data_IF_848226858904
#
_entry.id   IF_848226858904
#
_cell.length_a   1.000
_cell.length_b   1.000
_cell.length_c   1.000
_cell.angle_alpha   90.00
_cell.angle_beta   90.00
_cell.angle_gamma   90.00
#
_symmetry.space_group_name_H-M   'P 1'
#
loop_
_entity.id
_entity.type
_entity.pdbx_description
1 polymer ?
#
# COMPACT_ATOMS: atom_id res chain seq x y z
N UNK A 1 -4.21 21.57 37.91
CA UNK A 1 -3.78 22.68 37.52
C UNK A 1 -4.13 22.75 35.46
N UNK A 2 -4.80 23.57 35.25
CA UNK A 2 -5.49 23.66 33.88
C UNK A 2 -4.40 23.90 33.43
N UNK A 3 -3.67 23.06 32.65
CA UNK A 3 -2.38 23.33 31.35
C UNK A 3 -2.85 24.49 30.50
N UNK A 4 -3.12 25.62 30.42
CA UNK A 4 -3.47 27.02 29.62
C UNK A 4 -2.55 26.40 28.38
N UNK A 5 -2.64 25.69 27.84
CA UNK A 5 -2.03 25.30 26.42
C UNK A 5 -2.18 26.11 25.35
N UNK A 6 -1.17 27.24 25.22
CA UNK A 6 -1.60 28.26 24.53
C UNK A 6 -0.51 28.18 23.08
N UNK A 7 -0.04 27.27 23.24
CA UNK A 7 0.92 26.30 21.95
C UNK A 7 0.09 25.43 20.83
N UNK A 8 -0.24 25.82 19.67
CA UNK A 8 -1.06 25.32 18.77
C UNK A 8 0.02 24.73 17.62
N UNK A 9 -0.50 23.46 17.32
CA UNK A 9 0.48 22.50 16.38
C UNK A 9 -0.38 23.16 15.25
N UNK A 10 0.37 23.52 14.41
CA UNK A 10 -0.30 22.84 12.62
C UNK A 10 0.46 21.72 11.89
N UNK A 11 0.13 21.64 10.82
CA UNK A 11 0.88 20.62 9.89
C UNK A 11 2.02 20.75 9.14
N UNK A 12 3.68 19.71 9.06
CA UNK A 12 4.52 20.55 8.71
C UNK A 12 3.93 21.62 7.15
N UNK A 13 4.14 22.31 6.57
CA UNK A 13 4.08 22.89 5.22
C UNK A 13 4.11 21.95 4.43
N UNK A 14 5.07 20.63 4.12
CA UNK A 14 5.49 19.72 3.36
C UNK A 14 4.68 18.73 3.59
N UNK A 15 4.01 18.57 4.37
CA UNK A 15 2.36 17.69 3.96
C UNK A 15 1.49 18.19 3.60
N UNK A 16 0.92 16.90 2.59
CA UNK A 16 0.21 17.50 1.38
C UNK A 16 -1.81 17.70 1.86
N UNK A 17 -1.83 17.23 3.19
CA UNK A 17 -3.18 17.68 3.39
C UNK A 17 -3.37 18.20 4.31
N UNK A 18 -3.07 19.44 4.52
CA UNK A 18 -3.33 20.45 5.78
C UNK A 18 -4.85 21.17 6.54
N UNK A 19 -5.88 20.35 6.09
CA UNK A 19 -6.84 20.83 7.19
C UNK A 19 -6.97 20.33 8.59
N UNK A 20 -6.52 21.06 9.90
CA UNK A 20 -6.12 20.57 10.87
C UNK A 20 -7.78 19.93 11.57
N UNK A 21 -9.13 20.32 11.47
CA UNK A 21 -10.04 20.34 11.57
C UNK A 21 -10.75 18.41 11.18
N UNK A 22 -10.55 18.25 10.05
CA UNK A 22 -10.55 17.20 9.70
C UNK A 22 -9.70 15.77 10.29
N UNK A 23 -7.94 16.51 9.99
CA UNK A 23 -7.12 15.73 10.64
C UNK A 23 -7.18 15.01 12.23
N UNK A 24 -7.81 16.36 13.18
CA UNK A 24 -8.15 16.24 14.55
C UNK A 24 -9.51 15.02 14.70
N UNK A 25 -10.26 15.30 13.73
CA UNK A 25 -11.39 14.60 13.33
C UNK A 25 -11.49 12.49 13.28
N UNK A 26 -10.29 12.79 12.08
CA UNK A 26 -10.13 11.06 11.47
C UNK A 26 -8.79 10.54 12.56
N UNK A 27 -8.21 10.80 13.27
CA UNK A 27 -7.07 10.11 14.10
C UNK A 27 -8.35 10.07 15.36
N UNK A 28 -9.21 10.27 15.90
CA UNK A 28 -10.08 9.86 16.50
C UNK A 28 -11.00 9.04 16.04
N UNK A 29 -10.57 8.53 15.03
CA UNK A 29 -11.91 7.39 14.25
C UNK A 29 -11.60 6.36 14.81
N UNK A 30 -12.09 5.32 15.30
CA UNK A 30 -12.19 3.50 15.19
C UNK A 30 -12.77 3.07 14.10
N UNK A 31 -11.92 2.86 13.11
CA UNK A 31 -11.93 1.99 12.07
C UNK A 31 -12.76 0.59 12.10
N UNK A 32 -12.90 -0.36 13.45
CA UNK A 32 -13.59 -1.30 13.79
C UNK A 32 -14.68 -1.20 13.69
N UNK A 33 -15.32 0.29 13.95
CA UNK A 33 -16.62 0.37 13.88
C UNK A 33 -17.03 0.93 12.76
N UNK A 34 -16.72 1.19 11.75
CA UNK A 34 -16.55 1.68 10.57
C UNK A 34 -16.76 0.16 9.23
N UNK A 35 -16.76 -1.18 9.72
CA UNK A 35 -16.50 -2.47 9.16
C UNK A 35 -17.62 -2.24 8.58
N UNK A 36 -17.72 -2.57 6.91
CA UNK A 36 -18.27 -2.74 5.61
C UNK A 36 -18.48 -2.33 4.34
N UNK A 37 -20.08 -1.51 4.08
CA UNK A 37 -20.22 -1.03 2.79
C UNK A 37 -20.43 0.09 2.67
N UNK A 38 -20.24 1.03 3.69
CA UNK A 38 -21.05 2.41 4.10
C UNK A 38 -20.03 3.59 3.64
N UNK A 39 -19.67 3.21 2.13
CA UNK A 39 -18.82 3.98 1.37
C UNK A 39 -19.41 4.90 -0.09
N UNK A 40 -18.17 5.46 -0.51
CA UNK A 40 -19.43 5.95 -1.50
C UNK A 40 -19.34 5.23 -3.01
N UNK A 41 -18.41 4.00 -3.41
CA UNK A 41 -18.79 2.75 -4.00
C UNK A 41 -19.30 1.68 -3.11
N UNK A 42 -20.52 1.41 -3.51
CA UNK A 42 -21.78 0.10 -2.92
C UNK A 42 -20.46 -0.87 -2.92
N UNK A 43 -19.76 -1.33 -3.52
CA UNK A 43 -19.06 -2.43 -4.16
C UNK A 43 -17.67 -2.48 -3.39
N UNK A 44 -17.17 -1.30 -2.84
CA UNK A 44 -15.84 -1.01 -1.79
C UNK A 44 -16.23 -1.05 0.09
N UNK A 45 -15.14 -2.38 0.41
CA UNK A 45 -15.83 -3.11 1.26
C UNK A 45 -14.37 -2.89 2.77
N UNK A 46 -14.92 -2.30 4.04
CA UNK A 46 -13.63 -2.25 4.64
C UNK A 46 -13.68 -3.46 5.63
N UNK A 47 -12.50 -4.36 5.94
CA UNK A 47 -12.52 -5.42 6.60
C UNK A 47 -11.49 -5.60 7.32
N UNK A 48 -11.44 -5.36 8.76
CA UNK A 48 -10.69 -5.70 10.10
C UNK A 48 -11.08 -7.50 10.35
N UNK A 49 -9.35 -7.70 10.05
CA UNK A 49 -9.08 -9.23 9.85
C UNK A 49 -7.75 -9.27 10.81
N UNK A 50 -7.83 -10.64 11.19
CA UNK A 50 -6.66 -10.84 12.23
C UNK A 50 -5.48 -11.02 11.13
N UNK A 51 -5.33 -11.61 10.26
CA UNK A 51 -4.11 -11.86 9.29
C UNK A 51 -4.67 -11.53 8.04
N UNK A 52 -4.34 -10.15 7.54
CA UNK A 52 -4.30 -9.64 6.73
C UNK A 52 -3.58 -10.31 5.17
N UNK A 53 -2.27 -10.72 5.67
CA UNK A 53 -1.24 -11.26 4.99
C UNK A 53 -2.09 -12.85 3.99
N UNK A 54 -2.51 -13.60 5.13
CA UNK A 54 -3.18 -14.77 4.47
C UNK A 54 -4.57 -14.56 3.34
N UNK A 55 -4.92 -13.25 3.79
CA UNK A 55 -6.16 -12.84 2.78
C UNK A 55 -5.39 -12.39 1.58
N UNK A 56 -4.19 -11.71 1.30
CA UNK A 56 -3.53 -11.45 0.01
C UNK A 56 -3.17 -12.64 -0.61
N UNK A 57 -2.36 -13.63 0.14
CA UNK A 57 -1.74 -15.11 -0.02
C UNK A 57 -3.29 -15.87 -0.57
N UNK A 58 -4.51 -16.13 -0.43
CA UNK A 58 -5.18 -16.79 -0.87
C UNK A 58 -6.01 -16.17 -1.77
N UNK A 59 -6.24 -14.84 -1.83
CA UNK A 59 -7.01 -14.26 -2.63
C UNK A 59 -5.76 -14.53 -4.27
N UNK A 60 -4.54 -14.15 -4.28
CA UNK A 60 -3.80 -14.15 -5.53
C UNK A 60 -3.40 -15.79 -5.95
N UNK A 61 -3.23 -16.54 -4.87
CA UNK A 61 -3.55 -17.56 -5.36
C UNK A 61 -5.01 -18.20 -6.00
N UNK A 62 -5.55 -17.98 -5.38
CA UNK A 62 -7.09 -18.61 -6.26
C UNK A 62 -6.74 -17.53 -7.62
N UNK A 63 -7.05 -16.99 -7.93
CA UNK A 63 -7.12 -16.12 -8.94
C UNK A 63 -6.19 -16.76 -10.09
N UNK A 64 -4.83 -16.59 -9.73
CA UNK A 64 -3.67 -17.37 -9.92
C UNK A 64 -4.04 -19.01 -10.65
N UNK A 65 -4.96 -19.47 -9.76
CA UNK A 65 -5.59 -20.87 -9.77
C UNK A 65 -7.33 -21.15 -10.85
N UNK A 66 -7.34 -20.06 -11.00
CA UNK A 66 -8.91 -19.72 -11.79
C UNK A 66 -8.31 -19.46 -13.06
N UNK A 67 -7.38 -18.67 -13.22
CA UNK A 67 -6.51 -18.20 -14.50
C UNK A 67 -5.84 -19.91 -14.78
N UNK A 68 -5.59 -20.52 -14.19
CA UNK A 68 -4.63 -21.86 -14.43
C UNK A 68 -6.04 -22.68 -15.22
N UNK A 69 -7.26 -22.80 -14.48
CA UNK A 69 -8.18 -24.54 -14.63
C UNK A 69 -8.78 -23.53 -16.04
N UNK A 70 -9.31 -22.22 -16.09
CA UNK A 70 -10.22 -21.94 -17.09
C UNK A 70 -9.21 -21.75 -18.51
N UNK A 71 -7.96 -21.63 -18.42
CA UNK A 71 -7.01 -20.69 -19.36
C UNK A 71 -7.39 -20.08 -20.07
N UNK A 72 -7.50 -18.68 -18.80
CA UNK A 72 -7.74 -17.21 -18.65
C UNK A 72 -6.71 -16.88 -18.68
N UNK A 73 -6.42 -15.09 -19.19
CA UNK A 73 -5.30 -14.21 -18.78
C UNK A 73 -5.28 -13.84 -17.36
N UNK A 74 -4.60 -13.55 -16.42
CA UNK A 74 -4.55 -12.70 -15.47
C UNK A 74 -3.91 -11.62 -15.64
N UNK A 75 -4.03 -10.22 -15.53
CA UNK A 75 -3.58 -8.97 -15.27
C UNK A 75 -3.47 -8.83 -13.81
N UNK A 76 -2.47 -8.73 -13.31
CA UNK A 76 -2.19 -7.96 -11.95
C UNK A 76 -0.67 -7.05 -12.01
N UNK A 77 -1.64 -6.14 -10.74
CA UNK A 77 -0.70 -4.96 -10.41
C UNK A 77 0.12 -5.20 -8.97
N UNK A 78 1.41 -5.46 -8.89
CA UNK A 78 1.22 -6.10 -7.80
C UNK A 78 2.60 -5.17 -6.84
N UNK A 79 2.19 -4.64 -5.42
CA UNK A 79 3.57 -3.70 -4.93
C UNK A 79 4.72 -4.83 -4.46
N UNK A 80 5.64 -4.35 -3.91
CA UNK A 80 6.68 -5.67 -3.36
C UNK A 80 6.26 -5.90 -1.39
N UNK A 81 5.19 -7.11 -1.83
CA UNK A 81 5.05 -6.99 0.00
C UNK A 81 6.35 -7.61 0.87
N UNK A 82 6.30 -8.15 1.83
CA UNK A 82 7.53 -8.90 2.75
C UNK A 82 7.68 -10.33 2.24
N UNK A 83 8.48 -10.48 1.72
CA UNK A 83 9.18 -12.04 1.25
C UNK A 83 8.20 -13.06 1.88
N UNK A 84 7.66 -13.46 3.03
CA UNK A 84 6.87 -14.31 2.91
C UNK A 84 5.92 -14.50 2.67
N UNK A 85 5.22 -13.49 2.00
CA UNK A 85 3.73 -13.10 1.46
C UNK A 85 3.94 -14.01 0.05
N UNK A 86 5.14 -13.86 -0.35
CA UNK A 86 5.17 -14.12 -1.95
C UNK A 86 5.47 -15.56 -1.84
N UNK A 87 6.94 -16.07 -0.83
CA UNK A 87 7.03 -17.41 -0.79
C UNK A 87 5.88 -18.27 -0.64
N UNK A 88 4.18 -17.59 0.18
CA UNK A 88 3.64 -18.47 1.13
C UNK A 88 2.97 -18.69 -0.25
N UNK A 89 2.38 -17.73 -1.69
CA UNK A 89 1.92 -18.25 -2.38
C UNK A 89 2.28 -19.09 -3.47
N UNK A 90 4.04 -18.97 -3.79
CA UNK A 90 4.33 -19.92 -4.26
C UNK A 90 4.77 -21.08 -3.54
N UNK A 91 4.75 -21.66 -2.60
CA UNK A 91 4.41 -23.25 -1.50
C UNK A 91 3.61 -23.50 -2.01
N UNK A 92 1.92 -22.40 -1.90
CA UNK A 92 0.42 -23.22 -2.31
C UNK A 92 0.93 -23.35 -3.66
N UNK A 93 1.02 -22.44 -4.65
CA UNK A 93 1.30 -22.88 -6.09
C UNK A 93 1.89 -24.10 -6.80
N UNK A 94 3.12 -24.27 -6.10
CA UNK A 94 4.01 -25.45 -6.35
C UNK A 94 3.47 -27.35 -5.75
N UNK A 95 2.54 -26.77 -4.59
CA UNK A 95 2.17 -27.84 -3.87
C UNK A 95 0.67 -28.21 -4.63
N UNK A 96 -0.10 -27.83 -5.37
CA UNK A 96 -1.23 -28.05 -5.72
C UNK A 96 -0.88 -27.44 -7.68
N UNK A 97 0.32 -27.36 -8.05
CA UNK A 97 0.24 -27.40 -9.23
C UNK A 97 -0.17 -27.05 -10.12
N UNK A 98 -0.25 -25.51 -9.40
CA UNK A 98 -0.98 -24.62 -10.30
C UNK A 98 -0.16 -23.41 -11.01
N UNK A 99 -0.62 -23.63 -12.61
CA UNK A 99 0.66 -23.14 -13.25
C UNK A 99 0.61 -21.13 -13.25
N UNK A 100 1.16 -20.67 -13.57
CA UNK A 100 1.52 -19.56 -13.38
C UNK A 100 1.41 -18.86 -15.75
N UNK A 101 1.19 -19.41 -16.42
CA UNK A 101 1.45 -19.40 -17.37
C UNK A 101 0.43 -18.42 -18.18
N UNK A 102 -0.48 -18.13 -17.89
CA UNK A 102 -1.74 -16.92 -18.70
C UNK A 102 -1.65 -15.73 -17.76
N UNK A 103 -0.64 -15.86 -16.40
CA UNK A 103 -0.20 -14.66 -15.29
C UNK A 103 0.43 -13.37 -16.32
N UNK A 104 0.31 -12.34 -16.60
CA UNK A 104 0.82 -11.05 -16.62
C UNK A 104 0.83 -10.31 -15.41
N UNK A 105 1.99 -9.69 -15.03
CA UNK A 105 2.49 -9.18 -13.49
C UNK A 105 3.07 -7.30 -13.99
N UNK A 106 2.19 -6.90 -13.37
CA UNK A 106 2.91 -5.66 -13.59
C UNK A 106 3.26 -5.17 -12.25
N UNK A 107 4.45 -3.97 -12.51
CA UNK A 107 4.39 -3.53 -10.84
C UNK A 107 4.12 -2.06 -10.79
N UNK A 108 3.79 -2.15 -9.47
CA UNK A 108 2.70 -0.66 -8.76
C UNK A 108 3.96 0.40 -9.17
N UNK A 109 5.48 0.39 -8.54
CA UNK A 109 6.20 1.29 -9.22
C UNK A 109 7.47 0.42 -8.76
N UNK A 110 8.79 1.15 -9.21
CA UNK A 110 10.00 0.84 -9.59
C UNK A 110 10.68 2.19 -9.15
N UNK A 111 12.02 1.70 -8.05
CA UNK A 111 12.75 2.79 -8.39
C UNK A 111 13.55 3.21 -9.35
N UNK A 112 14.06 4.37 -9.97
CA UNK A 112 14.71 5.32 -10.52
C UNK A 112 16.06 6.12 -9.59
N UNK A 113 17.19 6.38 -10.45
CA UNK A 113 18.20 7.48 -10.00
C UNK A 113 17.73 8.91 -10.23
N UNK A 114 18.63 9.53 -9.93
CA UNK A 114 18.48 11.26 -10.20
C UNK A 114 18.07 11.34 -12.02
N UNK A 115 18.90 10.50 -12.39
CA UNK A 115 18.92 11.00 -14.23
C UNK A 115 17.55 9.96 -14.51
N UNK A 116 16.85 9.73 -13.78
CA UNK A 116 15.55 8.94 -14.02
C UNK A 116 15.92 7.36 -15.15
N UNK A 117 16.77 7.29 -14.49
CA UNK A 117 17.29 5.38 -15.11
C UNK A 117 16.69 4.70 -14.13
N UNK A 118 15.94 3.88 -15.07
CA UNK A 118 15.34 3.04 -14.03
C UNK A 118 15.68 1.74 -13.47
N UNK A 119 15.65 1.43 -12.05
CA UNK A 119 16.39 -0.05 -11.48
C UNK A 119 16.33 -0.87 -11.95
N UNK A 120 17.01 -1.97 -12.82
CA UNK A 120 16.73 -3.31 -13.26
C UNK A 120 16.57 -4.43 -12.00
N UNK A 121 15.90 -4.85 -13.09
CA UNK A 121 15.58 -5.80 -11.88
C UNK A 121 16.99 -6.94 -11.10
N UNK A 122 17.77 -6.78 -11.75
CA UNK A 122 18.90 -7.62 -10.81
C UNK A 122 19.55 -6.85 -9.85
N UNK A 123 19.23 -5.49 -9.92
CA UNK A 123 19.62 -4.32 -8.74
C UNK A 123 18.89 -4.99 -7.39
N UNK A 124 20.02 -4.87 -6.40
CA UNK A 124 19.41 -5.32 -5.08
C UNK A 124 18.17 -5.06 -4.20
N UNK A 125 18.21 -3.96 -4.69
CA UNK A 125 16.58 -2.63 -4.44
C UNK A 125 15.94 -2.80 -5.06
N UNK A 126 15.63 -3.30 -6.62
CA UNK A 126 14.81 -3.27 -6.70
C UNK A 126 13.12 -4.21 -6.41
N UNK A 127 12.46 -3.16 -6.98
CA UNK A 127 10.90 -4.07 -6.86
C UNK A 127 10.49 -5.53 -7.38
N UNK A 128 10.97 -4.87 -8.52
CA UNK A 128 10.63 -6.94 -9.84
C UNK A 128 11.72 -7.03 -9.30
N UNK A 129 13.26 -6.97 -9.02
CA UNK A 129 13.77 -7.99 -8.94
C UNK A 129 13.24 -8.63 -7.03
N UNK A 130 12.78 -8.32 -6.58
CA UNK A 130 12.22 -8.84 -4.84
C UNK A 130 11.22 -9.53 -5.69
N UNK A 131 10.46 -9.47 -6.65
CA UNK A 131 9.26 -10.55 -7.36
C UNK A 131 10.09 -11.59 -7.89
N UNK A 132 11.10 -11.16 -8.79
CA UNK A 132 12.47 -12.26 -9.64
C UNK A 132 12.83 -13.35 -8.52
N UNK A 133 13.22 -12.91 -6.99
CA UNK A 133 13.88 -13.71 -6.16
C UNK A 133 12.55 -14.63 -5.45
N UNK A 134 11.30 -14.21 -5.33
CA UNK A 134 10.76 -14.76 -3.91
C UNK A 134 9.49 -15.57 -4.60
N UNK A 135 9.40 -14.79 -5.75
CA UNK A 135 8.46 -15.48 -6.58
C UNK A 135 8.73 -16.41 -7.57
N UNK A 136 8.72 -15.66 -8.72
CA UNK A 136 9.16 -16.10 -10.06
C UNK A 136 10.29 -17.95 -9.62
N UNK A 137 11.50 -16.80 -9.05
CA UNK A 137 12.76 -18.56 -9.26
C UNK A 137 12.02 -19.05 -7.87
N UNK A 138 11.41 -18.94 -6.95
CA UNK A 138 10.80 -20.19 -6.15
C UNK A 138 10.04 -20.86 -6.73
N UNK A 139 8.76 -20.72 -7.89
CA UNK A 139 8.13 -21.85 -8.89
C UNK A 139 8.95 -22.68 -9.36
N UNK A 140 8.31 -24.14 -9.24
CA UNK A 140 8.34 -25.07 -10.18
C UNK A 140 8.71 -24.88 -11.37
N UNK A 141 9.68 -25.01 -12.21
CA UNK A 141 9.92 -24.24 -13.61
C UNK A 141 8.98 -24.55 -14.78
N UNK A 142 8.25 -25.63 -14.65
CA UNK A 142 6.99 -25.99 -15.19
C UNK A 142 5.68 -25.26 -14.99
N UNK A 143 5.73 -24.41 -13.80
CA UNK A 143 4.50 -23.92 -13.61
C UNK A 143 4.76 -22.36 -14.01
N UNK A 144 5.98 -21.79 -14.44
CA UNK A 144 6.40 -20.54 -14.51
C UNK A 144 5.24 -20.13 -15.71
N UNK A 145 5.10 -18.53 -15.76
CA UNK A 145 4.79 -17.68 -16.41
C UNK A 145 5.99 -17.39 -17.30
N UNK A 146 5.94 -16.97 -18.77
CA UNK A 146 6.71 -16.99 -19.48
C UNK A 146 7.54 -15.43 -19.05
N UNK A 147 8.60 -15.16 -19.48
CA UNK A 147 8.80 -14.07 -18.91
C UNK A 147 8.53 -12.72 -19.84
N UNK A 148 8.41 -13.02 -20.83
CA UNK A 148 7.40 -11.89 -21.69
C UNK A 148 6.05 -11.27 -20.87
N UNK A 149 5.60 -11.94 -19.89
CA UNK A 149 4.72 -11.82 -19.49
C UNK A 149 4.95 -10.75 -17.97
N UNK A 150 6.32 -10.72 -17.90
CA UNK A 150 6.33 -10.40 -16.59
C UNK A 150 6.77 -8.53 -17.20
N UNK A 151 6.11 -7.81 -17.02
CA UNK A 151 6.49 -6.60 -17.41
C UNK A 151 6.79 -5.55 -16.76
N UNK A 152 8.53 -4.92 -17.00
CA UNK A 152 9.11 -4.53 -16.35
C UNK A 152 9.29 -3.02 -16.24
N UNK A 153 9.48 -2.06 -15.49
CA UNK A 153 9.45 -0.35 -15.69
C UNK A 153 10.81 -0.92 -16.54
N UNK A 154 11.02 0.31 -17.56
CA UNK A 154 12.12 0.65 -17.91
C UNK A 154 12.31 2.25 -18.50
N UNK A 155 13.13 2.79 -18.86
CA UNK A 155 13.39 4.07 -19.37
C UNK A 155 12.46 4.51 -20.38
N UNK A 156 12.65 3.38 -21.57
CA UNK A 156 11.50 3.49 -22.32
C UNK A 156 9.87 3.38 -22.00
N UNK A 157 9.20 2.81 -21.00
CA UNK A 157 8.08 2.64 -21.33
C UNK A 157 7.36 3.12 -20.19
N UNK A 158 7.99 4.13 -19.45
CA UNK A 158 8.01 5.24 -18.43
C UNK A 158 6.31 5.71 -18.58
N UNK A 159 6.20 6.36 -19.33
CA UNK A 159 4.76 6.99 -20.18
C UNK A 159 3.71 6.32 -20.94
N UNK A 160 4.43 4.96 -21.35
CA UNK A 160 3.21 4.01 -21.93
C UNK A 160 3.30 3.10 -21.32
N UNK A 161 3.59 2.38 -20.17
CA UNK A 161 3.00 1.67 -19.27
C UNK A 161 1.61 1.06 -18.80
N UNK A 162 1.24 2.80 -18.57
CA UNK A 162 -0.49 2.67 -18.83
C UNK A 162 -1.04 2.09 -19.91
N UNK A 163 -0.39 2.20 -20.77
CA UNK A 163 -0.90 1.96 -22.44
C UNK A 163 -0.69 -0.16 -22.70
N UNK A 164 0.65 0.00 -22.42
CA UNK A 164 0.91 -1.74 -22.00
C UNK A 164 -0.14 -2.52 -21.36
N UNK A 165 -0.66 -1.51 -19.98
CA UNK A 165 -1.26 -2.43 -19.45
C UNK A 165 -3.49 -2.47 -19.99
N UNK A 166 -3.42 -1.44 -20.71
CA UNK A 166 -4.46 -1.17 -21.28
C UNK A 166 -4.50 -2.05 -22.70
N UNK A 167 -3.69 -2.65 -23.44
CA UNK A 167 -3.55 -3.20 -24.36
C UNK A 167 -3.96 -4.81 -23.96
N UNK A 168 -3.59 -5.27 -22.79
CA UNK A 168 -4.08 -6.49 -22.52
C UNK A 168 -5.51 -6.28 -21.53
N UNK A 169 -6.42 -5.43 -22.04
CA UNK A 169 -7.97 -5.10 -21.42
C UNK A 169 -7.72 -4.45 -20.06
N UNK A 170 -6.65 -4.09 -19.36
CA UNK A 170 -6.41 -3.28 -18.12
C UNK A 170 -6.57 -4.73 -17.28
N UNK A 171 -6.08 -4.17 -15.36
CA UNK A 171 -5.92 -5.15 -14.87
C UNK A 171 -7.08 -5.60 -14.33
N UNK A 172 -6.68 -7.38 -13.97
CA UNK A 172 -7.82 -7.93 -13.73
C UNK A 172 -8.22 -7.70 -11.95
N UNK A 173 -6.62 -7.37 -10.93
CA UNK A 173 -7.09 -6.71 -9.66
C UNK A 173 -5.80 -5.71 -9.56
N UNK A 174 -5.65 -5.31 -8.89
CA UNK A 174 -4.26 -4.53 -8.11
C UNK A 174 -4.13 -4.34 -6.65
N UNK A 175 -2.88 -4.37 -6.03
CA UNK A 175 -3.31 -4.55 -4.45
C UNK A 175 -2.14 -3.92 -4.58
N UNK A 176 -2.58 -2.86 -3.27
CA UNK A 176 -2.10 -1.98 -2.30
C UNK A 176 -1.48 -1.93 -1.28
N UNK A 177 -1.08 -1.34 -0.70
CA UNK A 177 -0.85 -0.67 1.37
C UNK A 177 -0.18 0.81 1.14
N UNK A 178 -0.63 1.76 1.85
CA UNK A 178 -0.72 2.92 2.22
C UNK A 178 0.61 3.27 2.63
N UNK A 179 1.58 4.52 2.08
CA UNK A 179 2.04 4.69 2.51
C UNK A 179 2.00 6.20 3.73
N UNK A 180 2.81 7.06 4.81
CA UNK A 180 2.35 7.35 6.18
C UNK A 180 1.89 8.79 5.22
N UNK A 181 1.42 9.53 4.00
CA UNK A 181 0.95 10.21 3.84
C UNK A 181 -0.33 10.19 2.74
N UNK A 182 -0.64 9.12 3.02
CA UNK A 182 -1.91 8.41 1.87
C UNK A 182 -1.35 7.79 1.29
N UNK A 183 -0.63 8.18 0.65
CA UNK A 183 -0.08 7.88 -0.66
C UNK A 183 -0.16 5.99 -0.98
N UNK A 184 -0.12 5.87 -2.57
CA UNK A 184 -0.28 4.50 -3.18
C UNK A 184 0.70 4.26 -3.93
N UNK A 185 1.64 3.47 -3.05
CA UNK A 185 2.85 3.30 -4.21
C UNK A 185 3.88 4.72 -4.06
N UNK A 186 4.17 4.90 -5.23
CA UNK A 186 4.66 6.39 -5.72
C UNK A 186 3.79 6.85 -6.05
N UNK A 187 2.29 7.45 -5.79
CA UNK A 187 1.56 8.21 -5.85
C UNK A 187 1.20 9.28 -4.55
N UNK A 188 2.11 10.36 -5.10
CA UNK A 188 1.93 11.23 -4.27
C UNK A 188 1.68 12.64 -4.56
N UNK A 189 0.84 13.82 -4.77
CA UNK A 189 0.22 15.13 -4.62
C UNK A 189 1.43 15.51 -5.72
N UNK A 190 2.68 15.78 -4.72
CA UNK A 190 3.77 16.14 -5.33
C UNK A 190 3.82 15.62 -7.02
N UNK A 191 4.15 14.31 -7.11
CA UNK A 191 4.17 13.82 -8.39
C UNK A 191 3.23 13.40 -8.85
N UNK A 192 1.56 14.11 -9.05
CA UNK A 192 0.54 14.27 -9.17
C UNK A 192 -0.31 15.26 -8.82
N UNK A 193 0.03 16.05 -9.56
CA UNK A 193 0.15 17.60 -9.15
C UNK A 193 -1.58 17.70 -10.43
N UNK A 194 -2.75 17.98 -9.43
CA UNK A 194 -3.72 18.09 -9.61
C UNK A 194 -4.93 19.37 -8.98
N UNK A 195 -5.67 19.79 -9.29
CA UNK A 195 -6.59 20.94 -8.80
C UNK A 195 -7.56 20.22 -8.13
N UNK A 196 -7.98 18.94 -9.17
CA UNK A 196 -9.31 18.55 -8.61
C UNK A 196 -9.49 16.92 -8.69
N UNK A 197 -10.53 16.56 -8.09
CA UNK A 197 -10.28 14.77 -7.99
C UNK A 197 -10.57 14.27 -9.33
N UNK A 198 -11.15 14.77 -10.66
CA UNK A 198 -11.58 14.20 -11.62
C UNK A 198 -9.91 14.13 -12.55
N UNK A 199 -9.09 15.52 -12.30
CA UNK A 199 -8.23 15.73 -12.94
C UNK A 199 -7.06 14.63 -12.50
N UNK A 200 -6.86 14.15 -10.75
CA UNK A 200 -5.84 13.56 -10.64
C UNK A 200 -6.65 11.64 -10.88
N UNK A 201 -7.68 11.42 -11.27
CA UNK A 201 -8.13 10.11 -11.34
C UNK A 201 -7.64 9.92 -12.79
N UNK A 202 -7.19 10.56 -14.32
CA UNK A 202 -7.09 10.21 -15.50
C UNK A 202 -5.88 10.46 -15.74
N UNK A 203 -4.98 10.87 -14.40
CA UNK A 203 -3.29 10.84 -14.88
C UNK A 203 -2.79 9.46 -14.40
N UNK A 204 -2.30 9.14 -15.87
CA UNK A 204 -1.32 7.78 -15.74
C UNK A 204 0.03 7.60 -15.43
N UNK A 205 0.75 6.79 -16.04
CA UNK A 205 1.86 6.14 -15.65
C UNK A 205 2.83 7.29 -15.47
N UNK A 206 4.12 7.19 -14.95
CA UNK A 206 4.84 8.69 -14.98
C UNK A 206 6.57 8.34 -13.98
N UNK A 207 7.30 8.86 -14.01
CA UNK A 207 8.50 9.73 -13.28
C UNK A 207 8.49 9.95 -12.38
N UNK A 208 8.43 9.90 -10.88
CA UNK A 208 8.27 11.26 -9.95
C UNK A 208 9.00 11.75 -8.98
N UNK A 209 9.42 12.31 -8.40
CA UNK A 209 10.56 12.56 -7.30
C UNK A 209 8.83 12.08 -5.84
N UNK A 210 9.48 11.14 -5.23
CA UNK A 210 8.68 10.62 -4.36
C UNK A 210 9.22 11.62 -2.95
N UNK A 211 7.67 11.93 -2.32
CA UNK A 211 8.13 12.93 -0.78
C UNK A 211 9.25 12.33 -0.15
N UNK A 212 9.89 13.34 0.83
CA UNK A 212 10.79 12.74 1.74
C UNK A 212 10.43 11.65 2.75
N UNK A 213 9.34 11.75 3.39
CA UNK A 213 8.78 10.50 4.30
C UNK A 213 8.61 9.13 3.42
N UNK A 214 8.13 9.20 2.22
CA UNK A 214 8.84 8.15 1.74
C UNK A 214 10.02 7.20 1.22
N UNK A 215 10.54 8.29 1.10
CA UNK A 215 12.18 7.89 1.26
C UNK A 215 13.09 6.96 2.88
N UNK A 216 11.92 8.25 4.19
CA UNK A 216 12.30 7.63 5.14
C UNK A 216 11.87 6.25 5.46
N UNK A 217 11.17 6.09 5.18
CA UNK A 217 9.50 5.13 4.95
C UNK A 217 10.17 3.64 4.60
N UNK A 218 10.69 3.66 3.23
CA UNK A 218 11.32 2.74 2.40
C UNK A 218 12.93 2.10 3.38
N UNK A 219 13.33 3.44 3.43
CA UNK A 219 14.72 3.17 4.28
C UNK A 219 14.66 1.78 5.59
N UNK A 220 13.16 1.87 6.01
CA UNK A 220 12.85 1.39 7.38
C UNK A 220 12.14 -0.24 6.68
N UNK A 221 12.29 -0.32 5.18
CA UNK A 221 11.84 -1.73 4.72
C UNK A 221 12.89 -2.87 4.92
N UNK A 222 12.39 -3.91 4.78
CA UNK A 222 13.39 -4.98 4.75
C UNK A 222 14.15 -5.33 3.55
N UNK A 223 14.23 -4.43 2.24
CA UNK A 223 15.44 -4.45 1.49
C UNK A 223 16.14 -3.13 1.63
N UNK A 224 16.29 -2.41 2.72
CA UNK A 224 17.38 -1.31 2.97
C UNK A 224 18.05 -2.00 4.60
N UNK A 225 17.19 -2.99 4.81
CA UNK A 225 18.09 -3.77 5.94
C UNK A 225 17.11 -3.36 7.40
N UNK A 226 16.33 -2.58 7.35
CA UNK A 226 15.35 -2.12 8.18
C UNK A 226 16.32 -0.70 8.89
N UNK A 227 17.29 -0.56 8.44
CA UNK A 227 18.52 0.12 8.67
C UNK A 227 18.14 2.20 9.29
N UNK A 228 17.30 2.23 8.47
CA UNK A 228 17.21 3.96 8.66
C UNK A 228 18.55 4.65 7.51
N UNK A 229 18.82 3.47 6.28
CA UNK A 229 20.00 4.04 5.29
C UNK A 229 19.27 5.23 4.53
N UNK A 230 18.44 5.86 4.51
CA UNK A 230 18.67 6.81 3.75
C UNK A 230 19.05 6.96 2.45
N UNK A 231 20.62 6.62 2.25
CA UNK A 231 21.38 7.48 1.51
C UNK A 231 21.51 6.48 0.22
N UNK A 232 20.78 5.21 0.83
CA UNK A 232 20.46 4.26 -0.36
C UNK A 232 18.93 3.75 -1.47
N UNK A 233 18.47 4.43 -0.78
CA UNK A 233 16.99 4.40 -1.11
C UNK A 233 17.30 5.57 -2.22
N UNK A 234 16.62 4.87 -3.63
CA UNK A 234 16.63 5.91 -4.61
C UNK A 234 16.25 6.88 -4.45
N UNK A 235 16.41 8.51 -5.47
CA UNK A 235 15.63 9.36 -4.81
C UNK A 235 14.56 9.54 -6.13
N UNK A 236 14.17 8.97 -6.90
CA UNK A 236 13.16 8.71 -8.04
C UNK A 236 12.34 7.25 -8.35
N UNK A 237 11.06 7.31 -8.39
CA UNK A 237 10.73 6.30 -8.72
C UNK A 237 9.89 6.46 -9.82
N UNK A 238 9.46 5.10 -10.94
CA UNK A 238 8.07 5.36 -11.48
C UNK A 238 6.79 4.30 -11.18
N UNK A 239 6.01 4.80 -11.36
CA UNK A 239 4.56 4.83 -11.11
C UNK A 239 3.68 4.41 -11.82
N UNK A 240 2.75 3.30 -12.00
CA UNK A 240 1.38 3.56 -12.40
C UNK A 240 0.94 4.98 -11.88
N UNK A 241 -0.35 4.89 -12.69
CA UNK A 241 -1.16 6.54 -12.05
C UNK A 241 -2.25 5.94 -11.32
N UNK A 242 -3.11 6.98 -10.94
CA UNK A 242 -4.37 6.56 -10.13
C UNK A 242 -5.39 6.13 -11.61
N UNK A 243 -5.39 6.77 -13.02
CA UNK A 243 -5.99 6.05 -14.21
C UNK A 243 -6.12 4.41 -13.80
N UNK A 244 -4.68 3.93 -13.61
CA UNK A 244 -4.59 2.41 -14.20
C UNK A 244 -4.97 1.36 -12.80
N UNK A 245 -5.24 2.60 -11.43
CA UNK A 245 -5.70 1.72 -10.40
C UNK A 245 -7.36 1.86 -10.60
N UNK A 246 -7.72 2.93 -10.82
CA UNK A 246 -9.32 3.09 -10.99
C UNK A 246 -9.91 2.13 -12.38
N UNK A 247 -8.98 1.97 -13.52
CA UNK A 247 -9.08 1.34 -14.67
C UNK A 247 -9.30 -0.38 -14.40
N UNK A 248 -8.63 -0.60 -13.22
CA UNK A 248 -8.43 -1.88 -12.64
C UNK A 248 -10.33 -2.77 -12.58
N UNK A 249 -10.03 -3.98 -12.64
CA UNK A 249 -12.03 -5.00 -12.04
C UNK A 249 -11.71 -4.83 -10.94
N UNK A 250 -10.99 -4.87 -10.08
CA UNK A 250 -11.13 -5.19 -8.58
C UNK A 250 -9.85 -4.85 -7.66
N UNK A 251 -10.06 -4.06 -6.31
CA UNK A 251 -8.87 -3.46 -5.91
C UNK A 251 -8.69 -3.99 -4.48
N UNK A 252 -7.42 -4.35 -4.00
CA UNK A 252 -7.38 -5.10 -3.34
C UNK A 252 -6.00 -4.34 -1.99
N UNK A 253 -6.56 -3.47 -1.11
CA UNK A 253 -5.93 -3.13 0.04
C UNK A 253 -5.65 -3.43 1.29
N UNK A 254 -3.87 -3.84 1.26
CA UNK A 254 -3.57 -4.61 3.07
C UNK A 254 -2.99 -3.47 3.87
N UNK A 255 -3.66 -3.78 4.87
CA UNK A 255 -3.14 -2.31 5.94
C UNK A 255 -2.42 -3.39 7.62
N UNK A 256 -1.17 -3.53 7.23
CA UNK A 256 -0.62 -4.18 8.55
C UNK A 256 0.13 -3.55 9.57
N UNK A 257 0.43 -4.52 10.01
CA UNK A 257 1.92 -4.05 11.27
C UNK A 257 3.32 -4.48 10.50
N UNK A 258 4.14 -3.09 10.06
CA UNK A 258 5.76 -3.79 10.20
C UNK A 258 6.38 -4.24 11.10
N UNK A 259 7.19 -5.13 11.48
CA UNK A 259 7.69 -5.90 11.86
C UNK A 259 8.99 -5.75 11.67
N UNK A 260 9.83 -4.71 12.59
CA UNK A 260 11.25 -4.34 12.77
C UNK A 260 11.73 -4.13 13.98
N UNK A 261 11.46 -5.30 14.69
CA UNK A 261 12.12 -5.79 16.02
C UNK A 261 10.84 -4.80 17.26
N UNK A 262 10.05 -5.01 16.54
CA UNK A 262 8.55 -4.31 17.27
C UNK A 262 7.32 -4.00 16.05
N UNK A 263 6.05 -4.51 16.52
CA UNK A 263 4.71 -3.99 15.82
C UNK A 263 4.95 -2.83 15.71
N UNK A 264 4.81 -1.87 14.65
CA UNK A 264 4.57 -0.81 14.50
C UNK A 264 3.53 -1.04 13.53
N UNK A 265 2.47 0.30 14.00
CA UNK A 265 0.96 0.41 13.16
C UNK A 265 0.98 1.70 12.39
N UNK A 266 2.03 1.81 11.81
CA UNK A 266 2.29 3.34 11.01
C UNK A 266 1.47 3.45 9.73
N UNK A 267 0.54 2.68 9.34
CA UNK A 267 -0.31 2.84 8.45
C UNK A 267 -1.81 3.27 9.21
N UNK A 268 -1.92 3.48 10.59
CA UNK A 268 -2.96 4.01 11.09
C UNK A 268 -3.71 4.93 10.63
N UNK A 269 -2.63 6.08 10.97
CA UNK A 269 -3.50 7.24 10.77
C UNK A 269 -3.33 7.61 8.97
N UNK A 270 -2.45 7.35 8.33
CA UNK A 270 -2.65 7.09 6.83
C UNK A 270 -4.03 6.44 5.98
N UNK A 271 -4.39 5.67 6.84
CA UNK A 271 -5.99 4.93 6.91
C UNK A 271 -7.08 5.55 6.97
N UNK A 272 -7.15 5.98 8.32
CA UNK A 272 -8.43 7.09 8.89
C UNK A 272 -8.03 8.06 7.84
N UNK A 273 -6.83 8.59 7.71
CA UNK A 273 -7.33 9.93 6.64
C UNK A 273 -7.64 9.26 5.12
N UNK A 274 -7.48 8.10 4.45
CA UNK A 274 -8.01 7.56 3.42
C UNK A 274 -9.51 7.61 3.50
N UNK A 275 -10.19 6.75 4.76
CA UNK A 275 -11.26 6.29 4.51
C UNK A 275 -12.32 7.40 5.20
N UNK A 276 -11.62 8.07 6.19
CA UNK A 276 -12.83 9.42 6.31
C UNK A 276 -12.85 10.75 6.42
N UNK A 277 -11.64 11.28 5.76
CA UNK A 277 -10.89 12.26 5.26
C UNK A 277 -11.96 12.46 4.01
N UNK A 278 -11.70 13.83 3.16
CA UNK A 278 -12.37 13.78 2.06
C UNK A 278 -11.62 13.65 1.07
N UNK A 279 -12.16 13.21 -0.31
CA UNK A 279 -11.79 12.56 -1.52
C UNK A 279 -10.60 13.62 -2.48
N UNK A 280 -9.66 13.48 -2.55
CA UNK A 280 -8.89 14.67 -2.94
C UNK A 280 -7.13 14.35 -3.62
N UNK A 281 -6.73 15.22 -4.50
CA UNK A 281 -5.34 14.67 -4.57
C UNK A 281 -4.46 14.88 -3.28
N UNK A 282 -4.69 15.67 -2.58
CA UNK A 282 -3.66 15.75 -1.24
C UNK A 282 -4.29 14.18 -0.56
N UNK A 283 -5.26 13.74 -0.58
CA UNK A 283 -5.34 12.29 0.27
C UNK A 283 -5.17 11.61 -0.77
N UNK A 284 -4.65 10.48 -1.45
CA UNK A 284 -4.47 10.00 -2.74
C UNK A 284 -5.64 8.60 -2.36
N UNK A 285 -4.61 7.94 -0.92
CA UNK A 285 -5.89 6.62 -0.91
C UNK A 285 -7.28 6.85 -0.42
N UNK A 286 -7.46 7.84 -0.37
CA UNK A 286 -8.96 8.19 -0.17
C UNK A 286 -9.65 7.60 -1.74
N UNK A 287 -9.14 7.59 -2.64
CA UNK A 287 -10.05 7.15 -3.95
C UNK A 287 -10.18 5.41 -4.39
N UNK A 288 -9.50 4.99 -3.43
CA UNK A 288 -9.94 3.51 -2.97
C UNK A 288 -11.64 3.51 -2.97
N UNK A 289 -12.11 4.37 -2.31
CA UNK A 289 -13.18 3.94 -1.64
C UNK A 289 -14.25 4.53 -3.22
N UNK A 290 -13.81 4.86 -4.36
CA UNK A 290 -14.72 5.54 -5.01
C UNK A 290 -14.71 3.77 -6.13
N UNK A 291 -14.36 2.74 -6.02
CA UNK A 291 -13.33 1.26 -7.08
C UNK A 291 -14.41 0.69 -5.84
N UNK A 292 -14.73 -0.24 -7.07
CA UNK A 292 -14.57 -2.20 -6.62
C UNK A 292 -13.53 -2.54 -5.70
N UNK A 293 -13.88 -2.86 -4.30
CA UNK A 293 -12.11 -3.39 -3.98
C UNK A 293 -12.88 -4.01 -2.58
N UNK A 294 -11.69 -4.35 -2.19
CA UNK A 294 -11.66 -4.34 -0.25
C UNK A 294 -10.53 -3.94 0.06
N UNK A 295 -10.10 -3.14 1.28
CA UNK A 295 -9.46 -2.92 2.06
C UNK A 295 -9.33 -3.64 3.11
N UNK A 296 -8.71 -4.92 3.70
CA UNK A 296 -7.96 -5.63 4.50
C UNK A 296 -6.87 -4.97 5.48
N UNK A 297 -7.38 -4.15 6.81
CA UNK A 297 -7.25 -3.76 8.08
C UNK A 297 -6.66 -4.91 8.96
N UNK A 298 -5.57 -4.67 10.18
CA UNK A 298 -4.96 -5.86 10.95
C UNK A 298 -6.14 -4.79 12.33
N UNK A 299 -6.33 -5.47 13.82
CA UNK A 299 -7.32 -4.80 14.42
C UNK A 299 -5.89 -3.67 15.13
N UNK A 300 -4.92 -3.73 15.40
CA UNK A 300 -3.80 -3.05 15.83
C UNK A 300 -3.86 -1.74 15.01
N UNK A 301 -4.06 -1.62 13.48
CA UNK A 301 -4.24 -0.55 12.73
C UNK A 301 -5.18 -0.09 12.74
N UNK A 302 -6.47 -0.88 12.84
CA UNK A 302 -7.76 -0.15 12.86
C UNK A 302 -8.26 0.50 14.24
N UNK A 303 -7.21 0.77 15.26
CA UNK A 303 -7.79 1.10 16.42
C UNK A 303 -7.59 3.17 16.40
N UNK A 304 -8.20 4.04 17.08
CA UNK A 304 -7.89 5.10 16.96
C UNK A 304 -6.12 5.77 17.23
N UNK A 305 -6.09 6.69 16.34
CA UNK A 305 -4.00 7.00 16.24
C UNK A 305 -3.71 7.26 17.30
N UNK A 306 -4.40 8.42 17.85
CA UNK A 306 -4.30 8.99 19.70
C UNK A 306 -4.55 8.14 20.62
N UNK A 307 -4.20 6.90 20.42
CA UNK A 307 -4.62 5.59 22.02
C UNK A 307 -2.91 5.71 21.83
N UNK A 308 -2.18 5.98 22.94
CA UNK A 308 -1.07 5.69 23.48
C UNK A 308 -0.90 4.57 24.33
N UNK A 309 -0.82 3.24 23.88
CA UNK A 309 -0.97 2.48 24.68
C UNK A 309 -0.12 2.66 26.49
N UNK A 310 0.81 3.89 26.90
CA UNK A 310 0.91 4.13 28.05
C UNK A 310 0.24 5.09 28.78
N UNK A 311 -0.95 5.65 28.50
CA UNK A 311 -1.60 6.19 28.70
C UNK A 311 -2.57 5.58 29.48
N UNK A 312 -3.66 4.57 29.07
CA UNK A 312 -4.07 3.56 29.50
C UNK A 312 -3.49 2.76 30.67
N UNK A 313 -2.09 2.67 30.44
CA UNK A 313 -1.69 2.20 31.87
C UNK A 313 -1.41 3.34 33.12
N UNK A 314 -0.94 4.49 32.89
CA UNK A 314 -0.98 5.84 34.02
C UNK A 314 -2.43 5.98 34.59
N UNK A 315 -3.12 6.38 33.80
CA UNK A 315 -4.71 6.02 33.68
C UNK A 315 -4.93 5.06 35.08
N UNK A 316 -4.93 3.62 34.31
CA UNK A 316 -4.97 2.37 35.46
C UNK A 316 -4.01 2.63 36.38
N UNK A 317 -3.08 3.17 36.64
CA UNK A 317 -2.12 3.22 37.62
C UNK A 317 -2.78 4.31 38.81
N UNK A 318 -3.33 5.45 38.31
CA UNK A 318 -3.93 6.16 39.13
C UNK A 318 -4.65 6.18 39.92
N UNK A 319 -6.11 5.46 39.01
CA UNK A 319 -7.36 4.61 39.40
C UNK A 319 -6.74 3.45 40.67
N UNK A 320 -5.84 2.58 40.30
CA UNK A 320 -5.08 1.86 41.61
C UNK A 320 -4.80 2.24 42.87
N UNK A 321 -4.52 3.39 42.49
CA UNK A 321 -3.41 4.10 43.58
C UNK A 321 -4.66 4.85 44.39
N UNK A 322 -5.91 5.44 43.79
CA UNK A 322 -6.90 6.32 44.17
C UNK A 322 -7.83 4.84 45.04
N UNK A 323 -8.09 3.89 44.70
CA UNK A 323 -8.73 2.94 45.50
C UNK A 323 -7.55 2.18 46.91
N UNK A 324 -6.15 2.07 47.06
CA UNK A 324 -5.12 1.79 47.78
C UNK A 324 -5.72 2.93 48.94
N UNK A 325 -5.87 4.20 48.17
CA UNK A 325 -5.75 5.24 49.28
C UNK A 325 -7.50 5.76 50.23
N UNK A 326 -8.52 4.81 49.54
CA UNK A 326 -9.96 4.81 50.00
C UNK A 326 -9.73 3.52 50.86
N UNK A 327 -9.07 2.52 51.14
CA UNK A 327 -9.07 1.48 52.02
C UNK A 327 -8.25 1.84 53.06
#
# INVERSE_FOLDING_TARGET
>A
MAFNNTFKFAPAEWLPFQDTEVLDKVVNMDIRAHQGKNFENPDFELKVVFDVHNYFVVDLFQRIRLSDVKNEKLVVILPSPENAVFLSVVEALNKYKVSTRNVHVFFLYEYANEKGEVAPWQSPYSRSGHFIRYFYNRLDAELRMPMENIHFWTKENIETYSDEIEALGGADVVYTALSWSSGIGAIDPEGFPAKTTEEFLKMGSRLVTPMAEMIVHDSLRGMFGCSGDIANVPPRAVTVGPKDLMASKEWIDVEYLISCGGAIAQQKFPLQLAMFGPICPENPGSIMRLHKGTCYVCPEVATPGNTLPDYDILERIAEIRKKEENL
#
